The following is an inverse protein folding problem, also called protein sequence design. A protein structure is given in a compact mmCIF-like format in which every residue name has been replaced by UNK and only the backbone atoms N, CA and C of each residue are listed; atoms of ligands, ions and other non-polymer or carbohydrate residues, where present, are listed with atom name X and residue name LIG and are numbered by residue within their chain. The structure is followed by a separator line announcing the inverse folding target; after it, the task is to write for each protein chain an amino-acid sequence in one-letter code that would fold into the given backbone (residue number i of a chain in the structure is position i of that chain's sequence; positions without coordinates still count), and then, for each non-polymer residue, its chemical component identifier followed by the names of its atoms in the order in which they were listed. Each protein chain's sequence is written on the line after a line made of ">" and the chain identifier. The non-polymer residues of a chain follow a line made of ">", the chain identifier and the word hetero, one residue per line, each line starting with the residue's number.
data_IF_386803062651
#
_entry.id   IF_386803062651
#
_cell.length_a   1.000
_cell.length_b   1.000
_cell.length_c   1.000
_cell.angle_alpha   90.00
_cell.angle_beta   90.00
_cell.angle_gamma   90.00
#
_symmetry.space_group_name_H-M   'P 1'
#
loop_
_entity.id
_entity.type
_entity.pdbx_description
1 polymer ?
#
# COMPACT_ATOMS: atom_id res chain seq x y z
N UNK A 1 49.32 -50.70 17.44
CA UNK A 1 47.86 -51.25 16.62
C UNK A 1 47.23 -49.32 16.49
N UNK A 2 47.60 -48.46 15.73
CA UNK A 2 47.16 -47.13 15.87
C UNK A 2 46.55 -46.68 14.99
N UNK A 3 45.21 -46.15 15.31
CA UNK A 3 44.57 -45.99 14.06
C UNK A 3 45.16 -44.79 13.51
N UNK A 4 45.14 -44.20 12.31
CA UNK A 4 45.50 -42.64 11.59
C UNK A 4 44.08 -42.41 10.79
N UNK A 5 43.38 -41.64 11.64
CA UNK A 5 42.36 -40.50 11.14
C UNK A 5 42.71 -39.76 9.72
N UNK A 6 42.09 -40.69 8.70
CA UNK A 6 42.85 -39.35 7.46
C UNK A 6 41.41 -38.63 7.43
N UNK A 7 41.84 -37.25 7.71
CA UNK A 7 41.05 -35.72 8.01
C UNK A 7 40.67 -34.98 6.66
N UNK A 8 39.64 -35.84 5.45
CA UNK A 8 39.22 -35.10 4.71
C UNK A 8 38.79 -33.95 4.29
N UNK A 9 39.59 -32.82 4.16
CA UNK A 9 39.89 -31.61 3.78
C UNK A 9 38.91 -31.29 2.51
N UNK A 10 36.99 -31.14 2.44
CA UNK A 10 36.84 -30.37 1.61
C UNK A 10 36.57 -29.13 1.79
N UNK A 11 37.77 -29.01 0.66
CA UNK A 11 37.62 -27.28 0.16
C UNK A 11 36.64 -27.10 -0.61
N UNK A 12 35.42 -26.49 0.24
CA UNK A 12 34.39 -25.96 -0.38
C UNK A 12 34.99 -24.93 -1.79
N UNK A 13 34.21 -25.08 -2.68
CA UNK A 13 34.96 -24.23 -4.14
C UNK A 13 33.75 -23.24 -3.29
N UNK A 14 34.34 -21.63 -3.02
CA UNK A 14 33.57 -20.57 -3.07
C UNK A 14 33.07 -20.18 -4.26
N UNK A 15 31.86 -20.35 -5.05
CA UNK A 15 31.04 -20.50 -5.95
C UNK A 15 31.36 -19.18 -5.65
N UNK A 16 31.54 -17.85 -6.34
CA UNK A 16 31.19 -16.52 -6.23
C UNK A 16 29.83 -16.06 -6.53
N UNK A 17 29.12 -16.03 -5.13
CA UNK A 17 27.67 -15.74 -5.13
C UNK A 17 27.72 -14.43 -5.89
N UNK A 18 26.69 -14.54 -7.53
CA UNK A 18 26.82 -12.87 -7.89
C UNK A 18 25.89 -12.43 -6.99
N UNK A 19 26.92 -11.01 -6.64
CA UNK A 19 25.88 -9.76 -6.04
C UNK A 19 24.27 -9.68 -6.04
N UNK A 20 24.01 -9.99 -5.51
CA UNK A 20 22.29 -10.32 -6.02
C UNK A 20 22.23 -8.69 -6.34
N UNK A 21 22.61 -7.86 -8.18
CA UNK A 21 22.28 -6.60 -8.17
C UNK A 21 20.93 -6.27 -7.44
N UNK A 22 20.68 -4.87 -6.80
CA UNK A 22 19.66 -4.14 -6.36
C UNK A 22 18.60 -4.18 -7.31
N UNK A 23 17.55 -4.77 -6.48
CA UNK A 23 16.51 -5.60 -7.57
C UNK A 23 15.71 -4.32 -7.70
N UNK A 24 15.59 -2.98 -6.73
CA UNK A 24 14.97 -2.13 -7.01
C UNK A 24 15.64 -1.42 -8.03
N UNK A 25 14.46 -1.06 -9.25
CA UNK A 25 14.41 -0.37 -10.69
C UNK A 25 15.07 1.14 -10.65
N UNK A 26 14.19 1.79 -9.81
CA UNK A 26 13.99 3.05 -9.35
C UNK A 26 13.79 3.27 -7.93
N UNK A 27 14.69 4.40 -7.49
CA UNK A 27 13.72 5.04 -6.33
C UNK A 27 13.38 6.07 -6.08
N UNK A 28 12.42 6.83 -5.67
CA UNK A 28 11.81 8.10 -6.06
C UNK A 28 11.17 8.17 -4.71
N UNK A 29 11.43 9.29 -4.22
CA UNK A 29 10.49 10.32 -3.44
C UNK A 29 9.46 10.51 -4.06
N UNK A 30 8.86 10.13 -2.97
CA UNK A 30 7.36 10.31 -3.74
C UNK A 30 6.38 11.48 -2.70
N UNK A 31 7.02 11.30 -1.49
CA UNK A 31 6.57 12.23 -0.50
C UNK A 31 7.29 13.08 0.53
N UNK A 32 7.56 14.41 0.67
CA UNK A 32 8.08 15.22 1.37
C UNK A 32 7.06 15.59 2.58
N UNK A 33 6.83 15.28 4.00
CA UNK A 33 6.30 15.52 5.18
C UNK A 33 7.03 16.89 4.62
N UNK A 34 5.58 18.30 4.87
CA UNK A 34 5.96 19.49 5.45
C UNK A 34 5.93 20.12 6.81
N UNK A 35 6.02 18.62 7.78
CA UNK A 35 5.73 18.89 8.92
C UNK A 35 6.71 17.82 9.57
N UNK A 36 7.85 17.84 10.27
CA UNK A 36 7.94 17.02 11.37
C UNK A 36 8.26 15.89 11.07
N UNK A 37 8.79 14.87 12.02
CA UNK A 37 9.00 13.16 11.77
C UNK A 37 7.40 12.47 11.68
N UNK A 38 7.72 12.13 10.33
CA UNK A 38 6.56 11.42 9.92
C UNK A 38 6.86 9.81 9.99
N UNK A 39 6.29 9.17 11.35
CA UNK A 39 6.60 7.82 11.11
C UNK A 39 5.56 7.10 10.44
N UNK A 40 5.51 5.91 10.29
CA UNK A 40 4.28 4.89 9.86
C UNK A 40 3.59 5.09 8.66
N UNK A 41 3.29 4.46 7.37
CA UNK A 41 2.64 4.36 6.48
C UNK A 41 1.65 3.36 5.96
N UNK A 42 0.94 3.81 5.60
CA UNK A 42 0.11 2.68 4.45
C UNK A 42 -0.98 3.40 3.11
N UNK A 43 -0.64 2.77 2.53
CA UNK A 43 -0.37 3.12 1.33
C UNK A 43 -1.91 2.30 0.06
N UNK A 44 -3.02 3.21 -0.30
CA UNK A 44 -3.90 1.99 -1.24
C UNK A 44 -3.86 2.75 -2.46
N UNK A 45 -3.89 1.73 -3.56
CA UNK A 45 -4.72 2.41 -4.54
C UNK A 45 -5.81 1.85 -5.36
N UNK A 46 -6.84 2.52 -5.45
CA UNK A 46 -8.26 2.61 -5.84
C UNK A 46 -8.26 2.90 -7.10
N UNK A 47 -8.43 1.29 -7.92
CA UNK A 47 -8.51 1.87 -9.49
C UNK A 47 -9.67 2.48 -10.30
N UNK A 48 -10.56 1.98 -9.07
CA UNK A 48 -11.99 2.78 -9.73
C UNK A 48 -11.83 4.54 -9.19
N UNK A 49 -10.87 5.12 -8.02
CA UNK A 49 -11.25 6.53 -8.00
C UNK A 49 -9.74 7.46 -8.56
N UNK A 50 -8.71 6.04 -9.37
CA UNK A 50 -7.38 7.00 -10.08
C UNK A 50 -6.95 7.67 -9.07
N UNK A 51 -7.03 7.01 -7.89
CA UNK A 51 -5.95 7.88 -6.44
C UNK A 51 -4.98 7.17 -5.45
N UNK A 52 -4.12 7.41 -5.32
CA UNK A 52 -3.73 6.40 -4.59
C UNK A 52 -3.74 7.24 -3.18
N UNK A 53 -4.01 6.78 -1.94
CA UNK A 53 -4.26 7.12 -0.83
C UNK A 53 -3.27 6.89 0.28
N UNK A 54 -2.61 7.79 0.98
CA UNK A 54 -1.34 7.27 1.98
C UNK A 54 -1.91 7.81 3.13
N UNK A 55 -2.15 7.05 3.99
CA UNK A 55 -2.18 7.23 5.55
C UNK A 55 -0.65 7.28 6.13
N UNK A 56 -0.50 8.17 7.29
CA UNK A 56 0.45 8.47 7.64
C UNK A 56 0.54 8.91 8.85
N UNK A 57 1.49 8.97 9.87
CA UNK A 57 1.68 9.41 11.23
C UNK A 57 2.46 10.49 10.98
N UNK A 58 2.17 11.64 11.61
CA UNK A 58 2.95 12.99 11.80
C UNK A 58 3.00 13.27 13.15
N UNK A 59 4.31 13.64 13.44
CA UNK A 59 4.37 14.43 15.30
C UNK A 59 4.03 16.07 14.29
N UNK A 60 2.59 16.15 15.11
CA UNK A 60 2.07 17.87 15.14
C UNK A 60 1.98 18.29 16.07
N UNK A 61 1.64 19.86 16.37
CA UNK A 61 1.10 20.26 16.93
C UNK A 61 -0.20 20.84 16.38
N UNK A 62 -1.84 21.02 17.36
CA UNK A 62 -2.84 21.90 16.50
C UNK A 62 -2.83 22.92 16.96
N UNK A 63 -2.44 24.04 16.32
CA UNK A 63 -3.54 25.51 16.73
C UNK A 63 -4.27 25.79 15.72
N UNK A 64 -5.62 26.24 16.72
CA UNK A 64 -6.61 26.53 16.12
C UNK A 64 -7.25 25.55 14.61
N UNK A 65 -7.27 24.13 15.10
CA UNK A 65 -7.48 23.14 14.31
C UNK A 65 -6.52 22.71 12.82
N UNK A 66 -5.52 23.13 12.88
CA UNK A 66 -4.86 23.12 11.73
C UNK A 66 -3.23 22.84 12.37
N UNK A 67 -2.36 21.79 11.55
CA UNK A 67 -1.39 21.34 12.22
C UNK A 67 -0.16 22.87 11.96
N UNK A 68 0.36 22.98 13.28
CA UNK A 68 1.34 23.94 12.94
C UNK A 68 2.83 23.44 12.75
N UNK A 69 3.42 23.79 11.80
CA UNK A 69 4.72 23.68 11.55
C UNK A 69 5.84 24.36 12.44
N UNK A 70 5.60 25.35 13.62
CA UNK A 70 5.95 25.65 14.43
C UNK A 70 6.66 25.12 16.01
N UNK A 71 7.91 24.64 15.36
CA UNK A 71 8.07 23.69 17.01
C UNK A 71 8.58 24.64 17.90
N UNK A 72 7.15 24.49 18.85
CA UNK A 72 7.95 25.38 19.80
C UNK A 72 8.43 25.12 20.68
N UNK A 73 8.93 25.79 21.71
CA UNK A 73 10.28 25.86 22.74
C UNK A 73 9.97 24.62 23.48
N UNK A 74 10.88 23.64 23.95
CA UNK A 74 10.92 22.23 24.43
C UNK A 74 10.04 21.82 25.77
N UNK A 75 9.38 23.11 26.26
CA UNK A 75 8.37 23.23 27.41
C UNK A 75 6.95 22.42 27.34
N UNK A 76 6.08 22.17 26.50
CA UNK A 76 4.98 22.58 26.01
C UNK A 76 4.54 21.21 26.00
N UNK A 77 4.96 20.15 26.07
CA UNK A 77 4.71 18.36 25.97
C UNK A 77 3.72 17.88 26.23
N UNK A 78 3.43 18.66 28.10
CA UNK A 78 2.70 18.56 28.87
C UNK A 78 1.48 19.83 28.69
N UNK A 79 1.09 20.32 28.06
CA UNK A 79 0.08 21.43 27.78
C UNK A 79 -0.47 20.95 26.14
N UNK A 80 -0.48 20.06 26.10
CA UNK A 80 -1.30 19.70 24.53
C UNK A 80 -0.41 19.48 23.45
N UNK A 81 1.00 19.53 23.77
CA UNK A 81 2.14 19.60 22.57
C UNK A 81 2.62 18.19 22.09
N UNK A 82 2.70 17.79 20.79
CA UNK A 82 3.83 17.01 20.51
C UNK A 82 3.04 15.54 20.73
N UNK A 83 2.10 15.32 19.64
CA UNK A 83 1.75 14.09 19.49
C UNK A 83 1.48 13.59 17.99
N UNK A 84 2.04 12.40 18.23
CA UNK A 84 1.63 11.54 16.53
C UNK A 84 0.07 11.26 16.25
N UNK A 85 -0.08 12.31 15.12
CA UNK A 85 -1.82 11.40 15.21
C UNK A 85 -1.81 10.93 13.45
N UNK A 86 -2.81 10.51 13.12
CA UNK A 86 -2.77 10.08 11.78
C UNK A 86 -3.35 11.18 11.09
N UNK A 87 -2.51 11.12 9.60
CA UNK A 87 -3.07 11.96 8.67
C UNK A 87 -3.25 11.12 7.49
N UNK A 88 -4.05 11.82 6.50
CA UNK A 88 -3.86 10.99 5.07
C UNK A 88 -3.85 12.35 4.47
N UNK A 89 -3.24 11.58 2.66
CA UNK A 89 -3.16 12.46 1.56
C UNK A 89 -3.16 11.58 0.30
N UNK A 90 -3.94 12.40 -0.44
CA UNK A 90 -3.67 11.55 -1.76
C UNK A 90 -2.77 11.77 -2.94
N UNK A 91 -3.12 11.11 -4.03
CA UNK A 91 -2.40 11.18 -5.29
C UNK A 91 -3.07 11.28 -6.44
N UNK A 92 -3.22 12.62 -7.40
CA UNK A 92 -3.84 12.21 -8.74
C UNK A 92 -2.52 11.84 -9.64
N UNK A 93 -3.06 10.83 -10.38
CA UNK A 93 -1.97 10.18 -11.32
C UNK A 93 -0.79 8.53 -10.79
N UNK A 94 0.44 9.02 -11.16
CA UNK A 94 1.33 8.00 -10.96
C UNK A 94 1.30 6.94 -9.78
N UNK A 95 1.16 8.29 -8.48
CA UNK A 95 1.84 7.79 -7.28
C UNK A 95 3.06 8.10 -7.36
N UNK A 96 4.05 8.29 -8.39
CA UNK A 96 5.06 8.77 -8.15
C UNK A 96 5.65 9.94 -8.16
N UNK A 97 5.08 10.93 -8.67
CA UNK A 97 4.93 12.50 -8.59
C UNK A 97 5.45 13.36 -7.60
N UNK A 98 6.27 13.60 -7.08
CA UNK A 98 5.70 14.30 -5.66
C UNK A 98 4.96 15.26 -5.67
N UNK A 99 4.89 16.56 -6.81
CA UNK A 99 3.98 17.63 -6.58
C UNK A 99 2.64 17.23 -6.76
N UNK A 100 2.13 16.14 -6.91
CA UNK A 100 1.13 15.62 -7.38
C UNK A 100 0.12 14.52 -6.07
N UNK A 101 1.14 14.58 -5.20
CA UNK A 101 0.57 14.23 -3.54
C UNK A 101 0.28 15.51 -2.65
N UNK A 102 -0.89 15.69 -2.66
CA UNK A 102 -1.77 16.55 -2.12
C UNK A 102 -1.52 17.89 -2.52
N UNK A 103 -2.47 18.00 -3.87
CA UNK A 103 -2.59 19.50 -4.68
C UNK A 103 -3.51 20.39 -3.90
N UNK A 104 -4.16 20.30 -2.81
CA UNK A 104 -4.58 21.15 -1.79
C UNK A 104 -3.54 21.77 -0.81
N UNK A 105 -2.22 21.58 -0.85
CA UNK A 105 -1.11 21.91 -0.13
C UNK A 105 -1.28 21.41 1.72
N UNK A 106 -2.21 20.74 1.89
CA UNK A 106 -2.56 20.02 3.06
C UNK A 106 -2.81 18.81 3.16
N UNK A 107 -2.64 18.09 4.42
CA UNK A 107 -2.51 16.73 4.74
C UNK A 107 -3.87 16.75 5.51
N UNK A 108 -4.49 15.62 5.15
CA UNK A 108 -5.32 15.87 6.50
C UNK A 108 -5.76 15.20 8.08
N UNK A 109 -6.20 15.33 8.92
CA UNK A 109 -6.44 15.07 9.51
C UNK A 109 -7.98 13.73 9.71
N UNK A 110 -7.31 12.33 9.86
CA UNK A 110 -8.03 11.30 9.58
C UNK A 110 -8.27 11.20 10.94
N UNK A 111 -7.63 11.04 12.21
CA UNK A 111 -7.53 10.53 13.40
C UNK A 111 -6.77 11.40 14.56
N UNK A 112 -7.25 11.68 15.58
CA UNK A 112 -6.47 12.51 16.03
C UNK A 112 -6.37 11.74 17.68
N UNK A 113 -5.71 11.76 18.50
CA UNK A 113 -5.62 11.28 19.93
C UNK A 113 -6.63 11.84 20.43
N UNK A 114 -6.69 11.20 21.95
CA UNK A 114 -8.03 10.94 22.82
C UNK A 114 -8.75 9.61 23.09
N UNK A 115 -9.03 9.19 24.19
CA UNK A 115 -9.68 8.01 24.44
C UNK A 115 -8.46 7.46 25.45
N UNK A 116 -9.06 6.32 26.50
CA UNK A 116 -8.21 5.86 27.06
C UNK A 116 -7.25 5.25 26.54
N UNK A 117 -5.97 4.83 27.07
CA UNK A 117 -4.73 4.42 26.50
C UNK A 117 -4.13 4.74 25.32
N UNK A 118 -4.36 6.00 24.57
CA UNK A 118 -4.21 6.71 23.58
C UNK A 118 -4.37 8.29 23.17
N UNK A 119 -4.79 8.66 25.00
CA UNK A 119 -4.79 9.87 25.38
C UNK A 119 -3.12 11.10 24.40
N UNK A 120 -2.28 10.64 24.62
CA UNK A 120 -0.51 10.95 24.01
C UNK A 120 -0.68 11.06 23.00
N UNK A 121 -0.51 9.95 22.13
CA UNK A 121 0.27 9.91 20.50
C UNK A 121 -0.80 8.59 20.20
N UNK A 122 -1.30 8.79 18.87
CA UNK A 122 -1.62 7.58 17.91
C UNK A 122 -0.81 7.64 16.48
N UNK A 123 -0.48 6.35 16.56
CA UNK A 123 1.09 6.16 15.26
C UNK A 123 0.25 5.27 13.91
N UNK A 124 1.37 5.46 13.67
CA UNK A 124 1.59 3.66 12.19
C UNK A 124 -0.23 2.79 11.98
N UNK A 125 -0.56 3.75 11.41
CA UNK A 125 -1.66 3.06 10.59
C UNK A 125 -2.04 2.08 9.49
N UNK A 126 -2.48 1.26 9.98
CA UNK A 126 -2.48 0.16 8.57
C UNK A 126 -4.48 0.03 8.24
N UNK A 127 -4.66 0.42 6.89
CA UNK A 127 -6.20 0.05 6.97
C UNK A 127 -6.51 -1.40 5.75
N UNK A 128 -7.59 -1.71 6.09
CA UNK A 128 -7.87 -2.96 5.07
C UNK A 128 -9.80 -2.69 4.90
N UNK A 129 -10.19 -3.20 3.98
CA UNK A 129 -11.69 -2.93 3.74
C UNK A 129 -11.95 -4.59 3.98
N UNK A 130 -12.87 -4.55 5.67
CA UNK A 130 -13.58 -6.29 5.46
C UNK A 130 -14.83 -5.83 5.99
N UNK A 131 -15.58 -7.01 5.69
CA UNK A 131 -17.07 -7.11 5.75
C UNK A 131 -17.77 -5.82 5.38
N UNK A 132 -17.10 -5.02 4.29
CA UNK A 132 -17.59 -4.07 3.50
C UNK A 132 -17.70 -2.67 4.31
N UNK A 133 -16.76 -2.88 5.53
CA UNK A 133 -16.42 -1.63 6.26
C UNK A 133 -14.97 -1.40 5.61
N UNK A 134 -14.41 -0.13 6.08
CA UNK A 134 -12.86 0.03 6.26
C UNK A 134 -12.81 0.17 8.11
N UNK A 135 -11.38 -1.01 8.24
CA UNK A 135 -10.82 -0.91 9.22
C UNK A 135 -9.60 -0.08 9.11
N UNK A 136 -9.57 0.68 10.46
CA UNK A 136 -7.88 0.89 10.94
C UNK A 136 -7.35 0.74 11.80
N UNK A 137 -5.84 -0.37 12.04
CA UNK A 137 -5.19 -0.81 13.04
C UNK A 137 -4.46 -0.08 13.42
N UNK A 138 -4.19 0.69 14.38
CA UNK A 138 -3.21 1.84 14.62
C UNK A 138 -2.19 1.51 16.26
N UNK A 139 -1.42 2.15 16.23
CA UNK A 139 -0.20 2.29 17.98
C UNK A 139 -1.05 3.62 18.69
N UNK A 140 -0.91 3.15 19.77
CA UNK A 140 -1.67 4.04 20.58
C UNK A 140 -1.11 4.11 22.10
N UNK A 141 -1.06 5.06 23.07
CA UNK A 141 -0.63 5.45 24.11
C UNK A 141 -0.95 6.43 24.91
N UNK A 142 -0.70 6.15 26.31
CA UNK A 142 -1.15 7.58 27.26
C UNK A 142 0.16 7.68 27.62
N UNK A 143 1.77 7.39 27.13
CA UNK A 143 2.60 7.80 27.30
C UNK A 143 3.25 8.85 26.74
N UNK A 144 3.22 10.06 26.93
CA UNK A 144 4.50 10.94 26.14
C UNK A 144 5.57 10.83 25.38
N UNK A 145 6.38 9.95 25.71
CA UNK A 145 7.46 9.24 25.40
C UNK A 145 7.25 7.93 24.12
N UNK A 146 6.24 7.73 23.55
CA UNK A 146 5.80 7.01 23.03
C UNK A 146 5.98 4.91 23.63
N UNK A 147 6.75 4.95 25.06
CA UNK A 147 6.41 3.83 25.28
C UNK A 147 4.94 3.37 25.86
N UNK A 148 5.13 2.03 25.99
CA UNK A 148 3.91 1.34 26.57
C UNK A 148 2.61 1.07 25.56
N UNK A 149 2.66 1.11 24.43
CA UNK A 149 2.02 0.91 23.29
C UNK A 149 1.15 -0.47 23.21
N UNK A 150 0.11 0.17 22.63
CA UNK A 150 -0.95 -1.14 22.35
C UNK A 150 -1.39 -0.69 21.09
N UNK A 151 -2.29 -1.40 20.16
CA UNK A 151 -2.62 -1.55 18.84
C UNK A 151 -4.18 -1.49 19.32
N UNK A 152 -4.78 -0.49 18.76
CA UNK A 152 -6.19 0.06 18.48
C UNK A 152 -7.00 -0.28 16.90
N UNK A 153 -8.25 -0.11 17.05
CA UNK A 153 -9.12 0.08 15.99
C UNK A 153 -9.91 0.94 16.04
N UNK A 154 -10.20 1.20 14.73
CA UNK A 154 -11.02 2.51 14.33
C UNK A 154 -11.94 1.66 13.24
N UNK A 155 -12.92 2.48 12.89
CA UNK A 155 -14.06 1.87 11.76
C UNK A 155 -14.24 3.02 10.74
N UNK A 156 -14.63 2.91 9.49
CA UNK A 156 -15.56 3.87 8.58
C UNK A 156 -16.05 3.32 7.70
N UNK A 157 -17.00 3.81 7.28
CA UNK A 157 -17.88 3.25 5.73
C UNK A 157 -17.48 3.86 4.96
N UNK A 158 -16.07 4.74 4.81
CA UNK A 158 -15.49 5.72 3.75
C UNK A 158 -14.01 5.39 4.20
N UNK A 159 -13.54 5.04 3.08
CA UNK A 159 -11.81 5.09 2.84
C UNK A 159 -11.38 6.54 3.59
N UNK A 160 -12.10 7.59 3.68
CA UNK A 160 -11.84 8.76 3.89
C UNK A 160 -12.51 9.51 5.49
N UNK A 161 -12.91 8.22 6.28
CA UNK A 161 -13.66 8.98 7.31
C UNK A 161 -14.74 9.47 7.00
N UNK A 162 -15.83 9.90 8.16
CA UNK A 162 -15.34 9.71 9.42
C UNK A 162 -14.83 8.69 9.68
N UNK A 163 -13.98 9.06 11.15
CA UNK A 163 -13.44 7.19 11.91
C UNK A 163 -13.89 7.25 13.07
N UNK A 164 -14.64 6.32 13.42
CA UNK A 164 -15.48 5.87 14.92
C UNK A 164 -13.86 4.90 15.29
N UNK A 165 -13.58 5.20 16.65
CA UNK A 165 -12.56 4.54 17.54
C UNK A 165 -13.77 3.65 18.49
N UNK A 166 -12.88 2.15 18.14
CA UNK A 166 -13.10 1.26 18.94
C UNK A 166 -12.66 0.50 19.94
N UNK A 167 -11.59 1.34 19.93
CA UNK A 167 -10.36 1.21 21.55
C UNK A 167 -10.03 0.09 20.99
N UNK A 168 -9.08 -0.42 22.57
CA UNK A 168 -7.87 -0.81 21.94
C UNK A 168 -8.08 -3.02 21.54
N UNK A 169 -7.29 -3.24 20.88
CA UNK A 169 -7.56 -4.93 20.26
C UNK A 169 -6.44 -5.98 20.64
N UNK A 170 -5.24 -5.00 20.97
CA UNK A 170 -4.44 -5.95 21.42
C UNK A 170 -3.38 -5.05 22.72
N UNK A 171 -3.04 -5.71 23.84
CA UNK A 171 -3.12 -4.93 24.93
C UNK A 171 -1.63 -5.38 25.56
N UNK A 172 -1.08 -4.55 26.46
CA UNK A 172 0.48 -4.40 27.08
C UNK A 172 0.52 -5.70 27.97
N UNK A 173 -0.34 -5.98 28.04
CA UNK A 173 -0.73 -6.89 29.39
C UNK A 173 -0.54 -8.50 29.43
N UNK A 174 -0.42 -8.80 28.06
CA UNK A 174 -0.07 -10.12 27.72
C UNK A 174 1.24 -10.74 28.21
N UNK A 175 1.99 -10.82 29.42
CA UNK A 175 3.15 -11.11 29.91
C UNK A 175 4.58 -11.30 29.27
N UNK A 176 4.73 -10.60 27.68
CA UNK A 176 5.94 -10.70 27.36
C UNK A 176 6.49 -9.60 26.57
N UNK A 177 5.59 -8.31 26.75
CA UNK A 177 5.92 -7.39 25.69
C UNK A 177 6.35 -5.86 26.61
N UNK A 178 7.26 -5.61 27.12
CA UNK A 178 8.23 -4.93 27.91
C UNK A 178 8.37 -3.37 27.47
N UNK A 179 7.28 -3.27 25.77
CA UNK A 179 7.22 -2.13 25.16
C UNK A 179 6.05 -1.77 24.21
N UNK A 180 5.43 -3.02 24.38
CA UNK A 180 3.92 -3.15 23.54
C UNK A 180 3.71 -3.49 22.73
N UNK A 181 2.69 -4.04 21.56
CA UNK A 181 2.54 -4.21 20.28
C UNK A 181 2.91 -2.87 19.26
N UNK A 182 3.23 -2.93 18.68
CA UNK A 182 3.52 -1.72 17.55
C UNK A 182 3.93 -2.16 15.79
N UNK A 183 3.36 -0.90 14.68
CA UNK A 183 3.80 -1.65 13.77
C UNK A 183 2.18 -2.33 13.10
N UNK A 184 1.04 -2.19 13.52
CA UNK A 184 0.01 -3.03 12.80
C UNK A 184 0.15 -3.22 11.40
N UNK A 185 0.02 -4.24 10.84
CA UNK A 185 -0.13 -4.80 9.64
C UNK A 185 -1.56 -5.57 9.19
N UNK A 186 -2.39 -5.24 9.01
CA UNK A 186 -3.74 -6.03 8.43
C UNK A 186 -3.88 -7.04 6.89
N UNK A 187 -4.90 -8.00 6.97
CA UNK A 187 -4.51 -8.95 5.68
C UNK A 187 -5.71 -9.69 5.47
N UNK A 188 -6.82 -10.14 4.81
CA UNK A 188 -7.49 -11.08 4.53
C UNK A 188 -7.30 -11.79 3.85
N UNK A 189 -7.36 -13.35 3.94
CA UNK A 189 -7.49 -14.87 3.81
C UNK A 189 -8.70 -15.42 3.48
N UNK A 190 -9.56 -15.78 3.13
CA UNK A 190 -10.46 -16.77 3.06
C UNK A 190 -11.54 -16.47 3.90
N UNK A 191 -11.88 -15.18 4.26
CA UNK A 191 -12.74 -14.44 4.67
C UNK A 191 -12.17 -13.99 6.10
N UNK A 192 -11.03 -14.03 6.36
CA UNK A 192 -10.46 -14.27 8.04
C UNK A 192 -9.52 -12.76 8.15
N UNK A 193 -9.89 -12.19 8.77
CA UNK A 193 -8.93 -11.29 9.45
C UNK A 193 -7.77 -11.44 10.01
N UNK A 194 -6.66 -11.40 9.43
CA UNK A 194 -6.02 -11.26 10.24
C UNK A 194 -4.39 -10.15 10.55
N UNK A 195 -4.31 -10.22 11.01
CA UNK A 195 -3.10 -8.92 12.11
C UNK A 195 -1.56 -9.22 12.40
N UNK A 196 -0.97 -8.58 11.65
CA UNK A 196 0.64 -8.61 12.04
C UNK A 196 0.96 -7.22 12.93
N UNK A 197 2.26 -7.77 13.83
CA UNK A 197 2.74 -6.85 14.65
C UNK A 197 3.76 -7.11 15.11
N UNK A 198 4.28 -6.20 15.46
CA UNK A 198 5.70 -6.78 16.04
C UNK A 198 5.87 -6.17 17.88
N UNK A 199 6.61 -6.76 18.71
CA UNK A 199 6.76 -5.95 20.06
C UNK A 199 8.03 -5.65 20.05
N UNK A 200 7.96 -4.76 21.44
CA UNK A 200 9.50 -3.79 21.80
C UNK A 200 10.85 -4.61 21.32
N UNK A 201 10.84 -6.08 21.29
CA UNK A 201 12.15 -6.62 21.12
C UNK A 201 12.20 -6.64 19.49
N UNK A 202 11.07 -6.58 18.49
CA UNK A 202 11.47 -6.60 16.65
C UNK A 202 11.26 -7.81 16.70
N UNK A 203 10.92 -8.61 17.49
CA UNK A 203 10.23 -9.74 17.24
C UNK A 203 8.57 -9.60 16.61
N UNK A 204 8.72 -10.41 15.34
CA UNK A 204 6.99 -10.19 14.44
C UNK A 204 6.43 -11.45 14.46
N UNK A 205 5.18 -11.28 14.98
CA UNK A 205 3.65 -12.12 15.39
C UNK A 205 2.64 -11.97 14.77
N UNK A 206 1.65 -12.92 14.53
CA UNK A 206 0.36 -12.76 13.94
C UNK A 206 -0.84 -13.63 14.78
N UNK A 207 -1.79 -12.56 14.21
CA UNK A 207 -3.11 -12.67 15.38
C UNK A 207 -4.39 -12.82 14.56
N UNK A 208 -5.37 -13.88 14.40
CA UNK A 208 -6.39 -13.87 13.90
C UNK A 208 -7.36 -13.41 14.52
N UNK A 209 -8.32 -12.22 13.66
CA UNK A 209 -9.78 -12.24 14.37
C UNK A 209 -11.24 -13.15 15.19
N UNK A 210 -11.13 -13.04 15.73
CA UNK A 210 -12.02 -13.94 16.43
C UNK A 210 -13.72 -13.50 16.74
N UNK A 211 -14.04 -12.68 16.17
CA UNK A 211 -15.27 -11.92 15.79
C UNK A 211 -15.04 -11.54 14.52
N UNK A 212 -16.46 -11.06 14.17
CA UNK A 212 -16.98 -10.59 12.96
C UNK A 212 -16.20 -8.50 13.13
N UNK A 213 -16.05 -8.39 13.89
CA UNK A 213 -16.04 -6.88 14.29
C UNK A 213 -14.50 -6.39 13.99
N UNK A 214 -13.85 -7.66 13.78
CA UNK A 214 -12.56 -7.24 14.08
C UNK A 214 -11.79 -6.25 15.34
N UNK A 215 -12.42 -6.43 16.56
CA UNK A 215 -12.22 -6.06 17.51
C UNK A 215 -10.90 -7.02 18.55
N UNK A 216 -11.76 -8.29 18.75
CA UNK A 216 -10.76 -10.00 19.19
C UNK A 216 -9.75 -9.98 18.71
N UNK A 217 -8.85 -10.37 19.00
CA UNK A 217 -7.71 -10.98 18.09
C UNK A 217 -7.12 -12.17 18.87
N UNK A 218 -6.59 -13.39 18.59
CA UNK A 218 -5.95 -14.62 19.20
C UNK A 218 -5.08 -14.75 18.61
N UNK A 219 -3.77 -14.79 19.24
CA UNK A 219 -2.19 -14.53 18.68
C UNK A 219 -2.24 -16.02 18.20
N UNK A 220 -1.71 -16.35 17.51
CA UNK A 220 -1.49 -17.92 16.11
C UNK A 220 0.14 -18.14 17.25
N UNK A 221 0.79 -19.15 16.54
CA UNK A 221 2.11 -19.79 16.77
C UNK A 221 2.63 -19.57 18.06
N UNK A 222 1.24 -20.27 18.98
CA UNK A 222 2.36 -20.03 20.63
C UNK A 222 2.57 -19.11 20.67
N UNK A 223 2.41 -17.56 20.21
CA UNK A 223 3.16 -16.69 20.51
C UNK A 223 4.52 -16.79 20.44
N UNK A 224 4.93 -17.41 19.04
CA UNK A 224 6.36 -17.44 19.00
C UNK A 224 6.04 -16.47 18.02
N UNK A 225 7.45 -15.56 17.85
CA UNK A 225 7.71 -15.14 16.07
C UNK A 225 7.47 -15.75 15.19
N UNK A 226 7.18 -15.49 14.05
CA UNK A 226 6.75 -16.00 12.82
C UNK A 226 7.92 -15.56 11.90
N UNK A 227 9.35 -14.68 12.20
CA UNK A 227 10.29 -14.60 11.29
C UNK A 227 11.26 -14.76 12.16
N UNK A 228 12.53 -15.45 11.44
CA UNK A 228 13.88 -16.27 12.02
C UNK A 228 14.65 -15.36 12.64
N UNK A 229 14.25 -13.53 12.10
CA UNK A 229 15.24 -12.99 12.22
C UNK A 229 14.19 -11.54 12.86
N UNK A 230 15.23 -10.57 13.66
CA UNK A 230 14.17 -9.58 13.90
C UNK A 230 14.44 -8.55 13.23
N UNK A 231 12.77 -7.88 13.17
CA UNK A 231 12.26 -6.87 12.46
C UNK A 231 11.75 -5.61 12.87
N UNK A 232 11.37 -4.53 12.29
CA UNK A 232 10.81 -3.52 12.61
C UNK A 232 9.38 -3.47 12.32
N UNK A 233 8.93 -3.34 11.16
CA UNK A 233 8.02 -3.76 10.61
C UNK A 233 7.77 -4.83 9.52
N UNK A 234 6.73 -5.49 9.49
CA UNK A 234 6.43 -6.06 8.38
C UNK A 234 4.66 -5.98 7.55
N UNK A 235 4.62 -5.95 6.47
CA UNK A 235 3.69 -6.28 5.43
C UNK A 235 3.75 -7.60 4.96
N UNK A 236 2.42 -8.30 5.12
CA UNK A 236 2.21 -9.92 4.61
C UNK A 236 1.37 -9.99 3.37
N UNK A 237 1.39 -10.32 2.20
CA UNK A 237 0.55 -10.46 1.13
C UNK A 237 0.39 -11.91 0.51
N UNK A 238 -1.04 -12.39 0.45
CA UNK A 238 -0.70 -13.65 -0.08
C UNK A 238 -0.70 -13.37 -1.86
N UNK A 239 0.03 -13.85 -2.32
CA UNK A 239 -0.07 -14.16 -3.49
C UNK A 239 0.75 -15.37 -4.22
N UNK A 240 0.35 -16.33 -5.54
CA UNK A 240 0.68 -16.94 -5.93
C UNK A 240 0.65 -18.49 -4.97
N UNK A 241 -0.35 -18.30 -4.56
CA UNK A 241 -0.15 -20.15 -3.32
C UNK A 241 0.80 -19.73 -2.39
N UNK A 242 1.10 -18.36 -1.99
CA UNK A 242 2.20 -18.11 -0.73
C UNK A 242 2.32 -16.92 -0.04
N UNK A 243 2.81 -16.90 0.98
CA UNK A 243 2.80 -16.02 1.88
C UNK A 243 4.46 -15.14 1.43
N UNK A 244 3.92 -13.91 1.17
CA UNK A 244 5.11 -12.96 0.95
C UNK A 244 5.15 -11.55 1.92
N UNK A 245 5.99 -11.93 3.01
CA UNK A 245 6.58 -10.82 4.01
C UNK A 245 7.46 -9.75 3.84
N UNK A 246 7.08 -8.72 3.22
CA UNK A 246 8.08 -7.57 3.14
C UNK A 246 8.37 -7.06 4.30
N UNK A 247 9.58 -6.97 4.98
CA UNK A 247 10.04 -6.56 6.47
C UNK A 247 11.24 -5.50 5.98
N UNK A 248 11.49 -4.87 7.47
CA UNK A 248 12.88 -3.82 7.47
C UNK A 248 13.40 -4.08 8.53
N UNK A 249 15.39 -4.29 7.93
CA UNK A 249 15.98 -4.42 9.60
C UNK A 249 16.72 -2.64 9.23
N UNK A 250 17.32 -2.60 9.84
CA UNK A 250 18.24 -1.25 9.93
C UNK A 250 19.27 -0.99 8.99
N UNK A 251 19.50 -2.38 8.01
CA UNK A 251 20.17 -1.90 7.08
C UNK A 251 19.47 -1.94 5.31
N UNK A 252 17.76 -2.54 5.92
CA UNK A 252 17.16 -2.47 4.35
C UNK A 252 15.57 -3.01 4.15
N UNK A 253 15.42 -2.80 3.14
CA UNK A 253 13.79 -3.81 2.68
C UNK A 253 14.07 -5.21 2.52
N UNK A 254 13.84 -6.30 2.99
CA UNK A 254 13.76 -7.69 2.80
C UNK A 254 12.53 -7.95 2.28
N UNK A 255 12.59 -9.15 1.27
CA UNK A 255 11.35 -10.69 1.14
C UNK A 255 12.01 -11.75 1.86
N UNK A 256 11.14 -11.94 2.67
CA UNK A 256 10.51 -13.11 3.20
C UNK A 256 9.24 -14.39 2.88
N UNK A 257 9.60 -15.55 2.32
CA UNK A 257 7.98 -16.60 1.29
C UNK A 257 8.09 -17.51 2.58
N UNK A 258 6.64 -17.71 2.63
CA UNK A 258 5.99 -18.71 3.28
C UNK A 258 5.05 -19.78 2.91
N UNK A 259 4.84 -21.06 3.10
CA UNK A 259 3.91 -22.11 2.68
C UNK A 259 2.55 -21.96 3.30
N UNK A 260 3.40 -21.17 5.16
CA UNK A 260 1.76 -21.33 5.96
C UNK A 260 1.67 -20.40 6.69
N UNK A 261 2.05 -19.03 6.68
CA UNK A 261 2.33 -18.10 7.11
C UNK A 261 2.95 -18.12 8.83
N UNK A 262 3.20 -18.76 9.41
CA UNK A 262 3.65 -19.49 10.34
C UNK A 262 4.83 -19.09 10.85
N UNK A 263 5.58 -19.62 9.63
CA UNK A 263 7.28 -19.74 9.72
C UNK A 263 7.88 -18.80 8.44
N UNK A 264 8.48 -17.80 8.48
CA UNK A 264 9.38 -17.40 7.15
C UNK A 264 10.93 -17.22 7.96
N UNK A 265 11.91 -17.49 6.86
CA UNK A 265 13.25 -17.44 6.89
C UNK A 265 13.47 -15.91 7.26
N UNK A 266 14.79 -15.94 6.97
CA UNK A 266 15.21 -14.00 7.30
C UNK A 266 15.06 -13.36 5.39
N UNK A 267 15.09 -14.28 5.05
CA UNK A 267 14.75 -13.75 3.50
C UNK A 267 15.62 -12.77 2.67
N UNK A 268 15.56 -12.51 1.42
CA UNK A 268 16.36 -12.08 0.48
C UNK A 268 16.43 -10.47 0.77
N UNK A 269 17.35 -10.12 0.60
CA UNK A 269 17.70 -7.98 0.70
C UNK A 269 16.66 -7.66 -0.92
N UNK A 270 15.93 -6.73 -0.57
CA UNK A 270 15.39 -6.44 -1.82
C UNK A 270 16.49 -4.81 -2.29
N UNK A 271 16.68 -4.07 -1.13
CA UNK A 271 17.49 -2.58 -1.87
C UNK A 271 17.39 -2.41 -0.06
N UNK A 272 18.58 -1.69 -0.07
CA UNK A 272 19.28 -1.29 0.82
C UNK A 272 19.22 0.37 0.91
N UNK A 273 19.70 1.15 1.80
CA UNK A 273 19.92 2.82 1.77
C UNK A 273 21.16 2.60 1.73
N UNK A 274 21.72 3.86 0.38
CA UNK A 274 23.18 3.89 -0.05
C UNK A 274 23.47 5.40 0.34
N UNK A 275 24.32 5.12 1.61
CA UNK A 275 24.44 6.65 2.11
C UNK A 275 24.92 7.85 1.27
N UNK A 276 25.14 7.77 -0.57
CA UNK A 276 25.38 8.46 -1.46
C UNK A 276 24.44 8.92 -2.31
N UNK A 277 23.74 7.41 -2.76
CA UNK A 277 22.75 7.07 -3.76
C UNK A 277 21.63 8.45 -3.60
N UNK A 278 20.96 8.82 -2.55
CA UNK A 278 19.80 9.44 -2.16
C UNK A 278 20.13 10.36 -1.18
N UNK A 279 19.94 11.63 -0.86
CA UNK A 279 20.03 12.60 -0.07
C UNK A 279 19.13 12.49 1.24
N UNK A 280 17.17 12.11 0.78
CA UNK A 280 15.94 12.01 1.47
C UNK A 280 16.13 10.88 2.17
N UNK A 281 17.10 9.89 1.69
CA UNK A 281 16.67 8.52 2.81
C UNK A 281 18.50 7.77 2.99
N UNK A 282 19.34 8.93 3.15
CA UNK A 282 20.94 7.93 3.07
C UNK A 282 21.03 7.60 5.04
N UNK A 283 19.88 8.18 5.72
CA UNK A 283 20.53 7.93 6.99
C UNK A 283 19.75 6.87 7.53
N UNK A 284 18.59 5.89 6.70
CA UNK A 284 17.64 5.04 6.72
C UNK A 284 16.90 4.88 6.04
N UNK A 285 16.19 3.41 6.11
CA UNK A 285 15.06 3.17 5.31
C UNK A 285 14.12 2.15 6.16
N UNK A 286 12.72 1.86 6.00
CA UNK A 286 12.14 1.71 6.71
C UNK A 286 10.26 0.93 6.17
N UNK A 287 9.68 0.63 7.30
CA UNK A 287 8.20 0.58 7.19
C UNK A 287 7.38 0.24 5.71
N UNK A 288 7.97 -1.30 5.25
CA UNK A 288 7.92 -1.43 4.04
C UNK A 288 6.14 -1.55 3.58
N UNK A 289 5.75 -0.85 2.57
CA UNK A 289 4.29 -1.55 2.11
C UNK A 289 4.27 -1.85 0.27
N UNK A 290 3.86 -2.93 0.70
CA UNK A 290 3.80 -3.32 -1.00
C UNK A 290 2.63 -3.11 -2.04
N UNK A 291 2.42 -2.59 -2.68
CA UNK A 291 1.34 -2.85 -3.78
C UNK A 291 1.37 -3.31 -4.99
N UNK A 292 1.10 -4.66 -4.79
CA UNK A 292 1.43 -5.37 -6.30
C UNK A 292 0.69 -4.91 -7.73
N UNK A 293 1.37 -4.86 -8.71
CA UNK A 293 1.05 -4.00 -9.72
C UNK A 293 -0.50 -4.24 -10.57
N UNK A 294 -1.24 -5.88 -9.95
CA UNK A 294 -2.50 -5.93 -10.07
C UNK A 294 -3.31 -4.38 -9.79
N UNK A 295 -3.08 -4.05 -8.82
CA UNK A 295 -3.67 -2.67 -7.90
C UNK A 295 -2.71 -1.35 -8.83
N UNK A 296 -1.56 -1.54 -9.35
CA UNK A 296 -0.51 -0.52 -9.90
C UNK A 296 -1.67 -0.10 -11.13
N UNK A 297 -1.63 0.85 -11.55
CA UNK A 297 -1.65 1.61 -13.21
C UNK A 297 -0.77 1.36 -14.32
N UNK A 298 0.56 1.17 -12.96
CA UNK A 298 2.17 0.94 -13.97
C UNK A 298 2.57 -0.43 -14.47
N UNK A 299 1.54 -1.25 -14.44
CA UNK A 299 2.29 -2.27 -14.67
C UNK A 299 3.60 -3.16 -13.92
N UNK A 300 3.90 -2.61 -12.69
CA UNK A 300 5.22 -2.55 -12.04
C UNK A 300 4.54 -2.93 -10.77
N UNK A 301 5.62 -3.63 -9.83
CA UNK A 301 5.29 -4.17 -8.64
C UNK A 301 5.70 -3.05 -7.68
N UNK A 302 5.40 -2.06 -6.78
CA UNK A 302 5.75 -1.27 -5.71
C UNK A 302 6.05 -1.47 -4.61
N UNK A 303 7.05 -1.08 -3.91
CA UNK A 303 7.48 -0.73 -2.28
C UNK A 303 7.25 0.26 -2.26
N UNK A 304 6.43 1.13 -1.40
CA UNK A 304 6.96 2.17 -0.71
C UNK A 304 7.34 1.86 0.24
N UNK A 305 8.31 2.79 1.11
CA UNK A 305 8.92 2.80 2.51
C UNK A 305 9.23 4.16 2.69
N UNK A 306 9.56 3.83 3.90
CA UNK A 306 10.12 5.41 4.72
C UNK A 306 11.33 5.31 4.38
N UNK A 307 11.89 6.79 4.32
CA UNK A 307 13.28 7.29 4.07
C UNK A 307 13.64 8.50 5.33
N UNK A 308 14.81 7.85 5.96
CA UNK A 308 15.58 9.17 6.81
C UNK A 308 16.45 9.83 6.51
N UNK A 309 16.50 11.44 6.66
CA UNK A 309 17.38 12.02 6.72
C UNK A 309 17.69 12.74 7.57
N UNK A 310 19.45 12.85 8.16
CA UNK A 310 19.52 13.11 9.90
C UNK A 310 20.07 14.61 9.64
N UNK A 311 20.78 15.08 8.15
CA UNK A 311 21.62 16.20 8.44
C UNK A 311 21.10 17.31 8.78
N UNK A 312 19.53 17.87 8.91
CA UNK A 312 19.49 18.48 9.20
C UNK A 312 17.73 18.91 10.22
N UNK A 313 18.11 17.71 11.03
CA UNK A 313 17.07 16.80 11.78
C UNK A 313 16.36 15.97 10.91
N UNK A 314 15.43 15.53 12.00
CA UNK A 314 15.14 13.94 11.67
C UNK A 314 13.99 14.32 10.26
N UNK A 315 14.03 14.10 9.53
CA UNK A 315 13.07 13.72 8.35
C UNK A 315 12.84 12.41 7.89
N UNK A 316 11.58 12.47 8.08
CA UNK A 316 10.58 11.16 7.46
C UNK A 316 10.20 11.69 6.26
N UNK A 317 10.95 10.69 5.11
CA UNK A 317 10.36 11.09 3.54
C UNK A 317 9.57 9.72 3.18
N UNK A 318 8.99 9.88 2.29
CA UNK A 318 8.59 8.48 1.61
C UNK A 318 8.73 8.40 0.03
N UNK A 319 9.66 6.99 0.27
CA UNK A 319 10.17 6.71 -1.46
C UNK A 319 9.11 5.52 -1.85
N UNK A 320 9.69 5.35 -2.93
CA UNK A 320 8.84 4.15 -4.12
C UNK A 320 9.75 3.54 -4.48
N UNK A 321 10.08 2.43 -3.76
CA UNK A 321 11.08 1.44 -4.67
C UNK A 321 9.55 0.58 -6.44
N UNK A 322 10.06 0.81 -7.23
CA UNK A 322 9.69 0.19 -8.57
C UNK A 322 10.52 -0.59 -8.86
N UNK A 323 9.46 -2.54 -9.20
CA UNK A 323 10.23 -3.70 -9.26
C UNK A 323 9.45 -3.76 -10.69
N UNK A 324 10.18 -5.10 -11.44
CA UNK A 324 9.65 -5.54 -12.66
C UNK A 324 8.95 -6.99 -12.25
N UNK A 325 9.35 -7.27 -11.54
CA UNK A 325 8.51 -8.26 -10.83
C UNK A 325 9.18 -8.84 -9.43
N UNK A 326 8.80 -9.25 -8.40
CA UNK A 326 8.99 -9.12 -7.69
C UNK A 326 9.76 -11.17 -7.58
N UNK A 327 11.53 -11.23 -6.72
CA UNK A 327 12.21 -11.95 -6.81
C UNK A 327 11.44 -13.27 -6.14
N UNK A 328 11.17 -14.03 -6.48
CA UNK A 328 10.32 -15.33 -6.44
C UNK A 328 11.62 -16.34 -6.26
N UNK A 329 12.09 -16.94 -5.16
CA UNK A 329 12.27 -18.03 -5.36
C UNK A 329 11.52 -19.11 -5.99
N UNK A 330 11.86 -19.61 -7.19
CA UNK A 330 11.33 -20.41 -7.99
C UNK A 330 11.74 -21.61 -7.29
N UNK A 331 10.73 -22.43 -6.70
CA UNK A 331 11.26 -23.41 -5.85
C UNK A 331 11.79 -24.49 -7.36
N UNK A 332 13.31 -24.98 -6.78
CA UNK A 332 14.07 -25.61 -7.66
C UNK A 332 13.60 -27.43 -7.13
N UNK A 333 12.53 -27.54 -8.24
CA UNK A 333 12.36 -29.12 -8.22
C UNK A 333 13.74 -29.66 -8.12
N UNK A 334 13.63 -30.29 -6.57
CA UNK A 334 14.73 -30.98 -6.25
C UNK A 334 14.66 -32.46 -7.13
N UNK A 335 15.03 -32.46 -8.06
CA UNK A 335 15.21 -33.68 -8.66
C UNK A 335 14.25 -34.92 -8.07
N UNK A 336 13.44 -35.30 -8.20
CA UNK A 336 12.87 -36.09 -7.53
C UNK A 336 13.37 -37.56 -7.92
N UNK A 337 14.47 -38.19 -6.73
CA UNK A 337 15.31 -38.88 -7.15
C UNK A 337 13.89 -40.19 -7.66
N UNK A 338 14.01 -40.59 -9.35
CA UNK A 338 13.08 -41.61 -9.62
C UNK A 338 13.33 -42.90 -9.12
N UNK A 339 12.38 -43.12 -8.94
CA UNK A 339 12.86 -44.21 -7.77
C UNK A 339 13.22 -45.33 -9.26
N UNK A 340 13.82 -46.30 -9.16
CA UNK A 340 15.24 -46.99 -10.11
C UNK A 340 13.25 -48.06 -9.98
N UNK A 341 13.36 -48.01 -11.87
CA UNK A 341 12.23 -48.84 -12.40
C UNK A 341 11.99 -50.25 -11.85
N UNK A 342 11.53 -50.25 -11.11
CA UNK A 342 11.51 -52.08 -10.19
C UNK A 342 10.23 -52.00 -11.36
N UNK A 343 10.84 -53.69 -12.12
CA UNK A 343 9.83 -54.30 -13.40
C UNK A 343 8.13 -54.64 -12.63
N UNK A 344 7.34 -53.80 -12.91
CA UNK A 344 6.17 -54.35 -12.45
C UNK A 344 4.95 -55.45 -13.31
N UNK A 345 4.96 -56.59 -12.84
CA UNK A 345 3.82 -57.18 -13.50
C UNK A 345 2.64 -56.72 -13.75
N UNK A 346 2.60 -56.98 -15.07
CA UNK A 346 1.49 -56.19 -15.60
C UNK A 346 0.20 -57.50 -15.42
N UNK A 347 -1.21 -56.33 -15.22
CA UNK A 347 -1.83 -57.16 -14.50
C UNK A 347 -2.73 -57.73 -15.35
N UNK A 348 -4.06 -58.25 -15.78
CA UNK A 348 -5.08 -58.67 -16.64
C UNK A 348 -5.80 -57.65 -17.10
N UNK A 349 -6.46 -57.41 -18.58
CA UNK A 349 -7.12 -56.39 -18.71
C UNK A 349 -8.43 -56.38 -18.59
N UNK A 350 -8.88 -55.46 -17.77
CA UNK A 350 -10.32 -55.07 -17.20
C UNK A 350 -10.53 -54.31 -18.39
N UNK A 351 -11.86 -54.66 -18.59
CA UNK A 351 -12.77 -54.44 -19.70
C UNK A 351 -12.99 -52.73 -19.55
N UNK A 352 -13.50 -52.01 -21.15
CA UNK A 352 -13.67 -51.09 -20.60
C UNK A 352 -14.96 -50.34 -20.94
N UNK A 353 -14.94 -49.19 -19.59
CA UNK A 353 -16.25 -48.74 -19.22
C UNK A 353 -16.90 -47.83 -20.47
N UNK A 354 -17.86 -47.99 -20.20
CA UNK A 354 -18.70 -46.59 -21.97
C UNK A 354 -18.56 -45.34 -20.91
N UNK A 355 -18.70 -44.65 -21.87
CA UNK A 355 -18.71 -42.92 -21.54
C UNK A 355 -20.08 -42.71 -21.32
N UNK A 356 -20.28 -42.43 -19.78
CA UNK A 356 -21.88 -41.43 -19.26
C UNK A 356 -21.45 -40.24 -20.24
N UNK A 357 -22.56 -40.03 -21.31
CA UNK A 357 -23.03 -38.83 -21.98
C UNK A 357 -23.80 -37.14 -20.76
N UNK A 358 -22.52 -36.07 -21.01
CA UNK A 358 -22.54 -34.86 -20.56
C UNK A 358 -23.97 -34.20 -20.60
N UNK A 359 -24.92 -33.97 -20.36
CA UNK A 359 -26.10 -32.79 -20.25
C UNK A 359 -25.73 -31.47 -21.17
N UNK A 360 -26.22 -31.62 -22.55
CA UNK A 360 -26.21 -30.27 -23.39
C UNK A 360 -27.13 -29.52 -22.57
N UNK A 361 -26.14 -28.12 -23.06
CA UNK A 361 -26.44 -26.50 -22.32
C UNK A 361 -27.62 -26.31 -23.60
N UNK A 362 -28.83 -25.80 -22.48
CA UNK A 362 -29.81 -25.57 -22.86
C UNK A 362 -29.44 -24.13 -23.61
N UNK A 363 -30.20 -23.65 -24.83
CA UNK A 363 -29.83 -22.42 -25.67
C UNK A 363 -30.43 -20.96 -24.41
N UNK A 364 -29.71 -20.49 -23.97
CA UNK A 364 -29.73 -19.06 -23.59
C UNK A 364 -30.81 -18.32 -24.13
N UNK A 365 -31.97 -17.84 -23.93
CA UNK A 365 -32.68 -17.30 -24.68
C UNK A 365 -31.90 -15.39 -24.71
N UNK A 366 -32.31 -14.91 -26.48
CA UNK A 366 -31.33 -13.80 -26.17
C UNK A 366 -32.30 -12.74 -25.64
N UNK A 367 -31.72 -11.78 -25.31
CA UNK A 367 -32.71 -11.06 -24.76
C UNK A 367 -32.50 -9.70 -26.34
N UNK A 368 -33.80 -8.78 -26.11
CA UNK A 368 -34.42 -8.15 -27.44
C UNK A 368 -33.20 -7.06 -27.25
N UNK A 369 -33.49 -6.47 -28.28
CA UNK A 369 -32.22 -5.68 -28.81
C UNK A 369 -32.34 -4.36 -27.87
N UNK A 370 -31.15 -4.11 -27.38
CA UNK A 370 -31.35 -3.02 -26.42
C UNK A 370 -31.18 -1.94 -27.16
N UNK A 371 -32.47 -0.73 -27.01
CA UNK A 371 -32.70 0.34 -27.79
C UNK A 371 -31.79 1.20 -27.95
N UNK A 372 -31.26 1.15 -29.30
CA UNK A 372 -30.38 2.80 -29.75
C UNK A 372 -30.55 3.62 -29.08
N UNK A 373 -29.51 4.03 -28.68
CA UNK A 373 -29.68 5.36 -27.89
C UNK A 373 -30.03 6.43 -29.23
N UNK A 374 -31.35 7.14 -29.25
CA UNK A 374 -31.48 8.36 -30.48
C UNK A 374 -30.16 9.26 -30.40
N UNK A 375 -29.66 9.53 -31.39
CA UNK A 375 -28.56 10.69 -30.54
C UNK A 375 -28.91 12.06 -30.91
N UNK A 376 -29.22 12.35 -29.69
CA UNK A 376 -29.70 14.16 -28.98
C UNK A 376 -28.63 14.87 -29.33
N UNK A 377 -29.30 15.41 -29.90
CA UNK A 377 -28.55 16.61 -30.76
C UNK A 377 -28.23 17.36 -29.32
N UNK A 378 -26.57 17.16 -29.57
CA UNK A 378 -25.32 17.91 -28.02
C UNK A 378 -25.46 19.19 -28.28
N UNK A 379 -26.21 20.34 -27.48
CA UNK A 379 -25.88 21.80 -27.35
C UNK A 379 -24.77 21.91 -27.56
N UNK A 380 -24.75 22.87 -28.76
CA UNK A 380 -23.21 23.29 -29.37
C UNK A 380 -22.12 24.15 -27.93
N UNK A 381 -21.23 23.39 -27.70
CA UNK A 381 -20.52 23.41 -26.72
C UNK A 381 -19.60 24.73 -27.10
N UNK A 382 -18.49 25.21 -25.97
CA UNK A 382 -17.92 26.33 -25.92
C UNK A 382 -16.54 25.25 -27.15
N UNK A 383 -16.17 25.84 -28.64
CA UNK A 383 -15.34 24.76 -29.51
C UNK A 383 -13.81 25.67 -28.82
N UNK A 384 -12.74 25.64 -28.74
CA UNK A 384 -11.17 25.86 -28.56
C UNK A 384 -11.04 25.90 -30.14
N UNK A 385 -10.57 27.07 -30.56
CA UNK A 385 -10.13 27.81 -31.97
C UNK A 385 -8.70 27.20 -31.98
N UNK A 386 -8.53 26.34 -31.43
CA UNK A 386 -7.05 25.19 -31.30
C UNK A 386 -7.04 24.08 -31.18
N UNK A 387 -6.39 22.75 -31.95
CA UNK A 387 -6.21 21.86 -31.28
C UNK A 387 -5.26 21.40 -29.82
N UNK A 388 -5.56 20.62 -29.03
CA UNK A 388 -6.72 19.34 -29.47
C UNK A 388 -7.95 19.98 -28.71
N UNK A 389 -9.09 19.68 -29.01
CA UNK A 389 -9.93 20.23 -28.46
C UNK A 389 -10.99 20.14 -27.54
N UNK A 390 -12.08 21.42 -27.23
CA UNK A 390 -12.54 21.06 -25.74
C UNK A 390 -12.85 19.50 -25.42
N UNK A 391 -13.71 19.04 -26.37
CA UNK A 391 -14.28 17.66 -25.68
C UNK A 391 -13.12 16.85 -26.17
N UNK A 392 -11.63 16.81 -26.06
CA UNK A 392 -10.83 16.04 -25.77
C UNK A 392 -10.03 16.55 -24.48
N UNK A 393 -10.42 16.78 -23.67
CA UNK A 393 -10.39 17.44 -22.37
C UNK A 393 -9.81 18.67 -22.09
N UNK A 394 -9.50 18.85 -23.26
CA UNK A 394 -8.62 20.80 -23.38
C UNK A 394 -9.40 21.75 -22.69
N UNK A 395 -9.47 21.59 -21.35
CA UNK A 395 -10.18 23.21 -20.70
C UNK A 395 -9.89 24.03 -20.73
N UNK A 396 -8.50 24.71 -21.20
CA UNK A 396 -8.38 25.79 -21.23
C UNK A 396 -7.57 26.31 -22.89
N UNK A 397 -8.14 25.60 -23.71
CA UNK A 397 -8.46 25.80 -25.09
C UNK A 397 -6.48 26.03 -25.27
N UNK A 398 -5.60 25.33 -24.77
CA UNK A 398 -4.68 25.14 -25.46
C UNK A 398 -3.80 24.84 -26.10
N UNK A 399 -2.83 24.38 -26.27
CA UNK A 399 -1.87 23.57 -26.95
C UNK A 399 -1.49 21.76 -27.09
N UNK A 400 -2.41 21.52 -25.89
CA UNK A 400 -1.84 20.79 -25.31
C UNK A 400 -2.52 20.01 -23.71
N UNK A 401 -3.10 18.82 -24.06
CA UNK A 401 -3.76 18.31 -22.76
C UNK A 401 -3.05 17.95 -21.35
N UNK A 402 -3.07 18.88 -20.24
CA UNK A 402 -1.96 18.71 -19.42
C UNK A 402 -2.92 18.60 -18.24
N UNK A 403 -2.14 18.55 -16.90
CA UNK A 403 -2.43 18.90 -15.30
C UNK A 403 -3.07 20.59 -15.47
N UNK A 404 -3.14 21.42 -15.86
CA UNK A 404 -3.64 22.54 -16.09
C UNK A 404 -4.99 22.32 -16.48
N UNK A 405 -5.31 21.71 -17.13
CA UNK A 405 -6.65 21.56 -17.73
C UNK A 405 -7.35 20.72 -16.68
N UNK A 406 -6.72 19.23 -15.96
CA UNK A 406 -7.47 18.71 -14.33
C UNK A 406 -7.88 20.11 -13.70
N UNK A 407 -6.50 21.24 -13.60
CA UNK A 407 -6.72 21.59 -12.30
C UNK A 407 -7.90 22.44 -12.47
N UNK A 408 -8.26 23.05 -13.91
CA UNK A 408 -9.39 23.72 -14.20
C UNK A 408 -10.80 22.70 -13.67
N UNK A 409 -10.63 21.70 -14.46
CA UNK A 409 -11.97 20.84 -14.04
C UNK A 409 -12.17 20.90 -12.31
N UNK A 410 -10.96 20.34 -11.55
CA UNK A 410 -11.54 19.98 -10.28
C UNK A 410 -12.07 21.39 -9.82
N UNK A 411 -11.46 22.75 -10.24
CA UNK A 411 -12.28 23.86 -9.45
C UNK A 411 -13.51 23.83 -9.56
N UNK A 412 -14.04 23.25 -11.26
CA UNK A 412 -15.65 23.92 -11.60
C UNK A 412 -16.52 22.71 -10.68
N UNK A 413 -15.91 21.56 -10.97
CA UNK A 413 -16.38 20.18 -10.40
C UNK A 413 -16.35 20.50 -8.64
N UNK A 414 -15.49 20.84 -7.66
CA UNK A 414 -16.05 21.44 -7.10
C UNK A 414 -16.64 22.61 -6.88
N UNK A 415 -17.05 23.07 -7.27
CA UNK A 415 -17.79 24.49 -6.88
C UNK A 415 -18.95 23.94 -7.77
N UNK A 416 -19.11 23.34 -8.53
CA UNK A 416 -20.74 22.98 -8.98
C UNK A 416 -21.28 22.00 -8.89
N UNK A 417 -20.66 20.31 -8.44
CA UNK A 417 -20.89 19.06 -8.46
C UNK A 417 -22.62 18.63 -8.04
N UNK A 418 -22.84 18.69 -9.95
CA UNK A 418 -23.95 17.60 -10.11
C UNK A 418 -25.32 18.97 -9.88
N UNK A 419 -24.87 20.07 -9.74
CA UNK A 419 -25.83 21.17 -10.05
C UNK A 419 -25.89 21.76 -11.73
N UNK A 420 -27.10 21.49 -12.08
CA UNK A 420 -27.51 22.59 -13.18
C UNK A 420 -27.02 23.94 -13.84
N UNK A 421 -25.95 24.17 -15.01
CA UNK A 421 -24.83 24.70 -14.72
C UNK A 421 -25.77 26.60 -15.04
N UNK A 422 -25.50 27.34 -14.63
CA UNK A 422 -25.88 28.95 -15.77
C UNK A 422 -24.97 28.90 -16.43
N UNK A 423 -25.68 28.68 -17.52
CA UNK A 423 -25.60 28.69 -19.47
C UNK A 423 -23.73 28.92 -19.51
N UNK A 424 -23.47 27.77 -20.69
CA UNK A 424 -22.03 28.06 -21.54
C UNK A 424 -21.16 28.31 -21.07
N UNK A 425 -20.64 28.14 -20.17
CA UNK A 425 -18.88 29.25 -19.48
C UNK A 425 -18.00 28.06 -18.64
N UNK A 426 -18.58 27.17 -18.97
CA UNK A 426 -17.72 26.07 -18.02
C UNK A 426 -17.07 25.32 -19.06
N UNK A 427 -15.03 25.78 -18.42
CA UNK A 427 -13.97 25.36 -19.18
C UNK A 427 -13.91 23.80 -19.61
N UNK A 428 -14.59 22.39 -18.44
CA UNK A 428 -14.08 21.56 -18.46
C UNK A 428 -15.70 20.46 -18.06
N UNK A 429 -16.91 21.13 -19.18
CA UNK A 429 -17.74 20.09 -19.61
C UNK A 429 -17.32 19.78 -21.17
N UNK A 430 -16.42 18.61 -20.96
CA UNK A 430 -16.23 17.85 -22.51
C UNK A 430 -17.35 17.25 -22.96
N UNK A 431 -18.08 16.71 -22.78
CA UNK A 431 -19.24 15.72 -23.28
C UNK A 431 -20.59 16.87 -23.44
N UNK A 432 -20.55 18.12 -23.32
CA UNK A 432 -21.08 18.94 -23.29
C UNK A 432 -23.09 18.60 -23.06
N UNK A 433 -22.92 17.92 -21.70
CA UNK A 433 -24.22 17.62 -20.97
C UNK A 433 -24.62 18.75 -20.31
N UNK A 434 -23.99 20.07 -20.02
CA UNK A 434 -24.18 20.98 -19.18
C UNK A 434 -24.14 20.72 -17.63
N UNK A 435 -23.11 20.03 -17.19
CA UNK A 435 -22.71 19.43 -16.08
C UNK A 435 -21.05 19.63 -16.02
N UNK A 436 -20.38 19.43 -15.38
CA UNK A 436 -18.87 19.15 -14.96
C UNK A 436 -19.32 17.85 -13.91
N UNK A 437 -19.07 16.90 -14.21
CA UNK A 437 -19.53 15.23 -13.88
C UNK A 437 -17.75 14.64 -13.82
N UNK A 438 -17.87 13.74 -13.24
CA UNK A 438 -16.61 12.69 -13.06
C UNK A 438 -16.53 11.72 -15.15
N UNK A 439 -17.82 12.10 -15.67
CA UNK A 439 -17.89 12.47 -17.09
C UNK A 439 -16.61 12.78 -17.47
N UNK A 440 -16.71 14.09 -17.54
CA UNK A 440 -16.07 15.10 -18.02
C UNK A 440 -14.11 14.59 -17.25
N UNK A 441 -13.90 14.26 -16.02
CA UNK A 441 -12.59 13.86 -16.31
C UNK A 441 -12.08 12.23 -16.42
N UNK A 442 -13.35 11.67 -16.88
CA UNK A 442 -13.14 10.22 -17.75
C UNK A 442 -12.53 10.46 -18.95
N UNK A 443 -12.90 11.65 -19.86
CA UNK A 443 -12.52 11.90 -21.10
C UNK A 443 -11.16 12.81 -20.85
N UNK A 444 -11.06 13.75 -20.15
CA UNK A 444 -9.51 14.47 -19.83
C UNK A 444 -8.73 13.27 -19.41
N UNK A 445 -8.96 12.69 -18.36
CA UNK A 445 -7.76 11.28 -18.28
C UNK A 445 -7.55 10.46 -19.62
N UNK A 446 -8.12 9.88 -20.23
CA UNK A 446 -8.25 9.01 -21.09
C UNK A 446 -7.54 9.83 -22.66
N UNK A 447 -7.52 11.64 -22.77
CA UNK A 447 -6.38 12.11 -23.55
C UNK A 447 -5.22 11.97 -22.76
N UNK A 448 -5.63 12.81 -21.85
CA UNK A 448 -3.81 12.76 -21.19
C UNK A 448 -2.94 11.63 -21.03
N UNK A 449 -3.75 10.70 -20.91
CA UNK A 449 -3.13 9.76 -20.80
C UNK A 449 -2.42 8.85 -22.41
N UNK A 450 -3.09 9.21 -23.39
CA UNK A 450 -2.64 9.18 -24.94
C UNK A 450 -1.64 9.86 -24.69
N UNK A 451 -1.32 11.62 -24.37
CA UNK A 451 -0.63 12.09 -25.02
C UNK A 451 0.92 11.92 -24.03
N UNK A 452 1.02 11.10 -22.64
CA UNK A 452 1.92 10.69 -21.85
C UNK A 452 2.53 9.39 -22.65
N UNK A 453 1.91 8.54 -23.58
CA UNK A 453 2.27 7.18 -23.89
C UNK A 453 3.04 7.76 -25.37
N UNK A 454 2.40 8.13 -26.16
CA UNK A 454 3.15 8.82 -27.20
C UNK A 454 4.36 9.62 -27.22
N UNK A 455 4.90 10.35 -26.11
CA UNK A 455 5.77 10.75 -25.36
C UNK A 455 6.90 9.85 -24.97
N UNK A 456 6.49 8.43 -25.17
CA UNK A 456 7.68 7.53 -24.49
C UNK A 456 8.05 6.23 -25.49
N UNK A 457 7.14 6.46 -26.41
CA UNK A 457 7.37 5.46 -27.71
C UNK A 457 8.68 6.38 -28.90
N UNK A 458 9.57 7.06 -28.14
CA UNK A 458 10.09 8.12 -29.06
C UNK A 458 12.10 8.04 -28.60
N UNK A 459 12.30 6.71 -28.28
CA UNK A 459 13.60 6.36 -27.68
C UNK A 459 14.46 5.01 -29.33
#
# INVERSE_FOLDING_TARGET
>A
MTFVFFLLFFTSIAIPIKSHAQQCVERIQTYKSPVGNAGGQWIDHHPGWDRYVMYYSMTSTMINGKPSTTIPSNNDINNGGWADRIWYTWHFGDGLNPDLWDPDDLPKLALDVGGPGESKLIADPFLVEWNGIWHMYYEGTDQPDGSGNSIFHATSESLFGPWTKKGEVLDFYGSRDGMGPSWPSAFIKEDNLYLIYTDGTAHLFIAQATDSTGQKFKTLNNNQTILAVSANKGHLVYKDNRFLLFHSRATGVRLSESTNMLSFPAGITLFTFTPNDNDWDKDGIGLPFYLPKEKSDYKKERIYYSGVNRSDGIHMNIGVCTLDSIPLNTPTLQPTNTPPLFPTNTPPSGIPQLPTTHPTNTPVSISPPIPTNTPILIPNCLSCSSLPAKSSGNANCDTKINISDFAIWKTEYLKYRDQPLPANNYNSDFNCDQKVTISDFAIWKTEYLKTRQSNCLVI
#
